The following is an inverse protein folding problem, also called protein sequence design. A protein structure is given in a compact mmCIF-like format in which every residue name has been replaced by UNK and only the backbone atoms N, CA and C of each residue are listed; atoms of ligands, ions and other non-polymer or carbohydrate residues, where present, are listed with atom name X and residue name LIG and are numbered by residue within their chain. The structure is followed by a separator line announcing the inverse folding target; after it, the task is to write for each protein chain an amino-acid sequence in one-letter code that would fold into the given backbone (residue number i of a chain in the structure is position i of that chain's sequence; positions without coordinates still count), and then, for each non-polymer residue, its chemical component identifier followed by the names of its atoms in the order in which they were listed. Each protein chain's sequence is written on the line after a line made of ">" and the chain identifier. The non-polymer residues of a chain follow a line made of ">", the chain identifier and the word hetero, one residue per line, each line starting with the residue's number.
data_IF_663435889350
#
_entry.id   IF_663435889350
#
_cell.length_a   1.000
_cell.length_b   1.000
_cell.length_c   1.000
_cell.angle_alpha   90.00
_cell.angle_beta   90.00
_cell.angle_gamma   90.00
#
_symmetry.space_group_name_H-M   'P 1'
#
loop_
_entity.id
_entity.type
_entity.pdbx_description
1 polymer ?
#
# COMPACT_ATOMS: atom_id res chain seq x y z
N UNK A 1 -12.18 13.47 -4.00
CA UNK A 1 -11.15 12.81 -4.30
C UNK A 1 -9.49 12.62 -3.65
N UNK A 2 -9.22 11.94 -3.23
CA UNK A 2 -8.13 11.86 -2.41
C UNK A 2 -6.82 12.22 -2.69
N UNK A 3 -6.85 10.87 -4.02
CA UNK A 3 -5.65 10.79 -4.56
C UNK A 3 -5.78 11.36 -5.99
N UNK A 4 -5.18 12.16 -6.83
CA UNK A 4 -5.56 12.92 -8.28
C UNK A 4 -4.02 12.61 -9.11
N UNK A 5 -3.97 11.18 -9.84
CA UNK A 5 -2.90 11.65 -10.55
C UNK A 5 -3.25 12.92 -12.10
N UNK A 6 -2.52 13.93 -12.40
CA UNK A 6 -2.80 14.61 -13.48
C UNK A 6 -1.63 14.83 -14.63
N UNK A 7 -2.00 14.02 -15.62
CA UNK A 7 -1.12 14.07 -17.11
C UNK A 7 0.55 13.83 -16.53
N UNK A 8 0.19 12.42 -15.80
CA UNK A 8 1.91 11.93 -15.21
C UNK A 8 2.50 11.66 -15.93
N UNK A 9 3.66 11.69 -16.47
CA UNK A 9 4.80 11.13 -17.24
C UNK A 9 5.52 10.56 -16.14
N UNK A 10 6.24 9.16 -16.87
CA UNK A 10 7.91 8.56 -16.30
C UNK A 10 8.36 7.55 -17.52
N UNK A 11 9.80 7.34 -17.27
CA UNK A 11 10.51 6.57 -17.89
C UNK A 11 11.46 5.93 -17.09
N UNK A 12 11.61 4.85 -17.22
CA UNK A 12 12.59 4.25 -16.92
C UNK A 12 13.98 4.26 -17.49
N UNK A 13 15.34 5.14 -17.01
CA UNK A 13 16.12 5.30 -18.32
C UNK A 13 16.97 4.00 -19.07
N UNK A 14 16.82 3.20 -18.04
CA UNK A 14 17.44 1.97 -18.45
C UNK A 14 16.83 0.59 -19.43
N UNK A 15 15.41 0.93 -19.09
CA UNK A 15 14.84 0.14 -19.83
C UNK A 15 13.85 0.74 -21.14
N UNK A 16 13.44 1.74 -21.09
CA UNK A 16 12.86 2.73 -21.35
C UNK A 16 11.07 2.32 -21.66
N UNK A 17 10.86 1.55 -20.67
CA UNK A 17 9.51 1.38 -20.04
C UNK A 17 8.81 2.50 -19.83
N UNK A 18 8.04 2.94 -20.04
CA UNK A 18 7.51 4.49 -19.96
C UNK A 18 5.81 4.77 -19.94
N UNK A 19 5.14 5.26 -18.79
CA UNK A 19 4.11 5.69 -18.88
C UNK A 19 3.87 7.22 -19.31
N UNK A 20 2.69 7.26 -20.06
CA UNK A 20 2.46 8.65 -20.66
C UNK A 20 1.17 9.30 -20.40
N UNK A 21 1.43 10.84 -20.11
CA UNK A 21 -0.30 11.65 -19.67
C UNK A 21 -1.34 10.70 -18.89
N UNK A 22 -1.00 9.86 -18.05
CA UNK A 22 -2.06 9.43 -17.10
C UNK A 22 -2.56 10.56 -16.64
N UNK A 23 -4.04 10.32 -16.47
CA UNK A 23 -5.10 10.60 -15.62
C UNK A 23 -5.76 9.80 -14.59
N UNK A 24 -5.76 10.14 -13.56
CA UNK A 24 -6.28 9.00 -12.87
C UNK A 24 -6.63 9.96 -10.82
N UNK A 25 -7.92 8.99 -10.81
CA UNK A 25 -8.37 9.71 -9.44
C UNK A 25 -9.11 8.48 -8.76
N UNK A 26 -9.03 9.00 -7.07
CA UNK A 26 -9.45 7.94 -6.50
C UNK A 26 -10.21 8.67 -5.35
N UNK A 27 -11.11 8.47 -5.10
CA UNK A 27 -12.08 9.38 -4.41
C UNK A 27 -12.18 8.63 -2.42
N UNK A 28 -12.55 9.55 -1.63
CA UNK A 28 -12.01 9.58 -0.43
C UNK A 28 -13.12 8.10 0.37
N UNK A 29 -12.72 7.24 0.87
CA UNK A 29 -13.02 5.77 1.34
C UNK A 29 -13.52 4.56 0.03
N UNK A 30 -13.14 5.47 -1.31
CA UNK A 30 -13.18 4.41 -1.96
C UNK A 30 -12.01 3.31 -2.68
N UNK A 31 -12.22 1.84 -3.07
CA UNK A 31 -11.10 1.06 -3.83
C UNK A 31 -11.46 0.63 -4.39
N UNK A 32 -10.56 1.27 -5.49
CA UNK A 32 -10.10 0.71 -7.01
C UNK A 32 -8.80 -0.02 -7.22
N UNK A 33 -9.54 -1.34 -8.09
CA UNK A 33 -8.45 -2.18 -8.46
C UNK A 33 -7.83 -1.60 -9.63
N UNK A 34 -6.57 -1.91 -9.90
CA UNK A 34 -5.61 -1.44 -10.95
C UNK A 34 -5.53 -2.85 -11.65
N UNK A 35 -5.96 -3.74 -12.72
CA UNK A 35 -5.12 -4.51 -13.33
C UNK A 35 -5.09 -4.45 -15.24
N UNK A 36 -4.57 -5.40 -15.35
CA UNK A 36 -4.05 -5.58 -16.90
C UNK A 36 -2.24 -6.52 -16.85
N UNK A 37 -2.09 -6.72 -18.20
CA UNK A 37 -0.75 -7.65 -17.88
C UNK A 37 0.18 -7.74 -16.91
N UNK A 38 1.45 -8.35 -16.60
CA UNK A 38 2.72 -8.10 -16.08
C UNK A 38 3.32 -7.11 -17.28
N UNK A 39 4.47 -6.18 -16.87
CA UNK A 39 4.66 -5.33 -17.18
C UNK A 39 3.73 -3.72 -17.86
N UNK A 40 2.75 -3.90 -17.69
CA UNK A 40 1.78 -2.76 -18.10
C UNK A 40 2.36 -1.39 -17.18
N UNK A 41 2.62 -1.84 -16.63
CA UNK A 41 3.18 -0.50 -15.43
C UNK A 41 2.36 -0.26 -14.17
N UNK A 42 1.46 -0.95 -13.61
CA UNK A 42 0.49 -1.45 -12.44
C UNK A 42 1.63 -0.71 -11.00
N UNK A 43 2.33 -0.82 -10.90
CA UNK A 43 3.16 -1.00 -9.76
C UNK A 43 3.91 0.27 -9.84
N UNK A 44 4.66 0.72 -10.93
CA UNK A 44 5.49 1.94 -11.40
C UNK A 44 3.87 2.94 -10.91
N UNK A 45 2.89 2.60 -11.53
CA UNK A 45 1.46 4.12 -11.07
C UNK A 45 1.57 3.63 -9.67
N UNK A 46 1.44 2.51 -8.87
CA UNK A 46 1.13 2.90 -7.18
C UNK A 46 2.54 3.90 -6.58
N UNK A 47 3.45 3.16 -6.95
CA UNK A 47 5.18 3.50 -6.81
C UNK A 47 4.98 5.61 -6.72
N UNK A 48 4.30 6.04 -8.10
CA UNK A 48 4.18 7.46 -8.50
C UNK A 48 3.24 8.63 -7.72
N UNK A 49 2.05 7.62 -7.14
CA UNK A 49 1.19 8.28 -6.46
C UNK A 49 1.49 8.05 -4.93
N UNK A 50 2.76 7.10 -4.51
CA UNK A 50 2.87 7.25 -3.46
C UNK A 50 4.21 8.44 -3.29
N UNK A 51 5.14 8.97 -4.21
CA UNK A 51 6.53 9.51 -4.78
C UNK A 51 7.44 8.83 -4.15
N UNK A 52 7.40 7.52 -4.25
CA UNK A 52 8.21 6.79 -4.24
C UNK A 52 9.43 6.61 -5.50
N UNK A 53 8.37 6.86 -6.85
CA UNK A 53 9.31 7.31 -8.07
C UNK A 53 8.77 8.65 -8.10
N UNK A 54 9.81 10.11 -8.98
CA UNK A 54 9.43 11.39 -8.92
C UNK A 54 9.17 11.17 -10.75
N UNK A 55 7.81 11.99 -11.06
CA UNK A 55 7.54 11.81 -11.88
C UNK A 55 8.53 13.02 -12.72
N UNK A 56 8.80 12.53 -14.29
CA UNK A 56 8.98 13.27 -15.27
C UNK A 56 8.31 14.62 -15.73
N UNK A 57 7.34 14.79 -16.21
CA UNK A 57 5.56 15.00 -15.95
C UNK A 57 4.56 15.24 -15.42
N UNK A 58 3.87 16.61 -15.30
CA UNK A 58 2.76 15.85 -14.22
C UNK A 58 2.41 16.15 -12.87
N UNK A 59 1.41 16.00 -12.28
CA UNK A 59 1.00 16.06 -10.78
C UNK A 59 0.62 15.19 -10.04
N UNK A 60 1.19 14.59 -8.89
CA UNK A 60 -0.15 13.98 -8.30
C UNK A 60 -0.09 14.59 -6.59
N UNK A 61 -1.40 15.05 -6.61
CA UNK A 61 -1.97 15.73 -5.35
C UNK A 61 -2.77 14.88 -4.53
N UNK A 62 -2.78 14.88 -3.05
CA UNK A 62 -3.60 14.61 -2.54
C UNK A 62 -4.34 15.46 -1.31
N UNK A 63 -5.49 15.24 -1.47
CA UNK A 63 -6.46 15.99 -1.04
C UNK A 63 -6.87 17.00 -1.25
N UNK A 64 -6.73 17.28 -2.96
CA UNK A 64 -6.03 18.27 -3.64
C UNK A 64 -5.07 19.74 -3.78
N UNK A 65 -3.92 19.01 -2.49
CA UNK A 65 -2.23 19.46 -2.35
C UNK A 65 -1.48 18.53 -3.41
N UNK A 66 -0.59 19.59 -3.98
CA UNK A 66 0.27 19.08 -4.48
C UNK A 66 1.68 18.18 -3.81
N UNK A 67 1.80 17.15 -4.46
CA UNK A 67 2.84 16.69 -3.14
C UNK A 67 3.94 16.76 -4.11
N UNK A 68 4.75 17.13 -4.98
CA UNK A 68 5.80 17.26 -5.32
C UNK A 68 7.03 17.87 -4.33
N UNK A 69 6.51 19.25 -3.30
CA UNK A 69 7.34 19.77 -1.94
C UNK A 69 7.26 18.84 -0.78
N UNK A 70 6.70 17.76 -0.62
CA UNK A 70 6.25 16.90 0.35
C UNK A 70 7.85 15.80 0.45
N UNK A 71 8.07 15.48 1.67
CA UNK A 71 9.26 14.93 1.93
C UNK A 71 8.66 13.40 2.02
N UNK A 72 9.37 12.78 2.47
CA UNK A 72 9.20 11.04 1.89
C UNK A 72 8.10 10.58 3.04
N UNK A 73 8.69 11.24 4.60
CA UNK A 73 8.10 10.82 5.60
C UNK A 73 7.11 11.44 5.50
N UNK A 74 6.02 12.84 5.30
CA UNK A 74 4.75 13.24 5.39
C UNK A 74 4.20 12.40 4.00
N UNK A 75 4.67 12.18 3.37
CA UNK A 75 4.06 11.11 2.10
C UNK A 75 3.71 9.87 2.57
N UNK A 76 4.87 9.31 3.40
CA UNK A 76 4.30 7.93 4.35
C UNK A 76 3.34 7.82 5.40
N UNK A 77 3.27 8.83 5.85
CA UNK A 77 2.26 9.68 6.83
C UNK A 77 0.69 9.41 6.62
N UNK A 78 1.04 9.78 5.04
CA UNK A 78 -0.61 10.14 4.22
C UNK A 78 -0.84 8.84 3.37
N UNK A 79 0.17 8.26 2.68
CA UNK A 79 -0.20 6.85 1.80
C UNK A 79 0.83 6.45 2.08
N UNK A 80 0.52 5.28 2.66
CA UNK A 80 0.94 3.52 2.84
C UNK A 80 1.15 3.22 1.43
N UNK A 81 2.41 2.66 1.33
CA UNK A 81 2.43 1.33 -0.19
C UNK A 81 2.72 0.10 0.45
N UNK A 82 2.04 -0.78 0.26
CA UNK A 82 2.46 -2.15 0.82
C UNK A 82 3.53 -3.17 -0.46
N UNK A 83 4.87 -2.95 -0.38
CA UNK A 83 5.95 -3.54 -1.24
C UNK A 83 5.22 -4.90 -1.95
N UNK A 84 5.61 -5.09 -3.20
CA UNK A 84 5.10 -6.47 -4.14
C UNK A 84 6.44 -7.32 -3.06
N UNK A 85 6.98 -7.10 -2.76
CA UNK A 85 8.09 -7.95 -1.67
C UNK A 85 8.26 -7.30 -0.04
N UNK A 86 7.53 -7.93 0.39
CA UNK A 86 7.01 -7.18 1.94
C UNK A 86 8.72 -7.06 2.76
N UNK A 87 9.88 -8.13 2.41
CA UNK A 87 11.04 -8.01 3.48
C UNK A 87 11.62 -7.19 2.87
N UNK A 88 11.21 -5.79 1.68
CA UNK A 88 12.42 -5.44 1.58
C UNK A 88 11.97 -3.54 2.48
N UNK A 89 10.37 -3.93 3.44
CA UNK A 89 9.87 -3.13 4.12
C UNK A 89 10.41 -3.26 5.77
N UNK A 90 10.86 -4.62 5.85
CA UNK A 90 10.95 -4.58 7.40
C UNK A 90 12.53 -4.38 7.37
N UNK A 91 12.88 -3.86 8.54
CA UNK A 91 14.02 -3.79 9.05
C UNK A 91 14.25 -3.75 10.78
N UNK A 92 12.55 -4.46 11.77
CA UNK A 92 13.32 -4.31 13.07
C UNK A 92 14.00 -5.63 13.08
N UNK A 93 14.72 -6.11 14.23
CA UNK A 93 15.10 -7.28 14.70
C UNK A 93 13.84 -8.55 14.94
N UNK A 94 12.45 -8.00 15.32
CA UNK A 94 11.67 -8.76 15.41
C UNK A 94 10.17 -8.44 15.36
N UNK A 95 9.30 -9.32 15.17
CA UNK A 95 8.21 -9.13 14.94
C UNK A 95 7.21 -7.76 15.74
N UNK A 96 7.73 -7.92 16.82
CA UNK A 96 7.16 -7.02 17.70
C UNK A 96 7.61 -5.27 17.42
N UNK A 97 9.01 -5.53 17.87
CA UNK A 97 9.83 -4.08 17.44
C UNK A 97 9.45 -3.81 16.16
N UNK A 98 9.10 -4.35 15.34
CA UNK A 98 8.70 -4.02 14.09
C UNK A 98 7.38 -3.03 13.74
N UNK A 99 6.51 -3.39 14.39
CA UNK A 99 5.47 -2.57 15.14
C UNK A 99 4.72 -1.88 15.81
N UNK A 100 6.39 -2.17 16.58
CA UNK A 100 6.02 -0.88 17.97
C UNK A 100 7.00 0.13 17.66
N UNK A 101 8.07 0.26 17.22
CA UNK A 101 8.79 0.72 16.92
C UNK A 101 8.13 2.08 16.01
N UNK A 102 7.98 2.14 14.78
CA UNK A 102 6.53 2.78 14.11
C UNK A 102 5.95 3.95 15.13
N UNK A 103 5.45 3.63 15.87
CA UNK A 103 5.01 4.34 17.23
C UNK A 103 5.48 5.05 18.14
N UNK A 104 6.34 4.29 18.36
CA UNK A 104 6.76 4.69 19.46
C UNK A 104 7.75 6.27 18.22
N UNK A 105 8.40 6.12 17.41
CA UNK A 105 8.90 7.05 16.72
C UNK A 105 7.58 8.03 16.57
N UNK A 106 6.66 7.95 16.51
CA UNK A 106 5.91 8.44 16.59
C UNK A 106 5.04 9.53 18.00
N UNK A 107 5.88 9.23 19.04
CA UNK A 107 5.30 9.47 20.57
C UNK A 107 4.66 8.86 21.15
N UNK A 108 4.10 7.66 20.41
CA UNK A 108 4.08 6.88 21.59
C UNK A 108 4.37 6.17 22.60
N UNK A 109 3.84 6.29 23.99
CA UNK A 109 4.70 5.64 25.07
C UNK A 109 4.97 3.87 24.50
N UNK A 110 6.19 3.09 24.53
CA UNK A 110 6.69 2.40 24.62
C UNK A 110 6.01 0.99 24.96
N UNK A 111 4.88 1.44 26.01
CA UNK A 111 3.74 0.22 26.71
C UNK A 111 2.55 0.62 25.77
N UNK A 112 1.95 1.41 25.27
CA UNK A 112 0.81 1.87 24.43
C UNK A 112 1.31 1.15 23.16
N UNK A 113 2.37 1.56 22.45
CA UNK A 113 3.12 0.95 21.22
C UNK A 113 2.82 -0.05 20.95
N UNK A 114 3.52 -1.40 22.23
CA UNK A 114 3.59 -2.98 22.06
C UNK A 114 2.28 -3.56 22.47
N UNK A 115 1.20 -2.69 22.86
CA UNK A 115 0.03 -3.06 23.11
C UNK A 115 -1.16 -2.93 21.87
N UNK A 116 -0.40 -1.95 21.29
CA UNK A 116 -1.53 -2.03 20.13
C UNK A 116 -0.85 -2.66 19.14
N UNK A 117 0.20 -2.44 19.04
CA UNK A 117 0.91 -3.81 17.97
C UNK A 117 0.41 -5.01 18.34
N UNK A 118 0.40 -6.02 19.58
CA UNK A 118 0.08 -7.15 19.75
C UNK A 118 -1.32 -6.99 19.47
N UNK A 119 -2.29 -6.17 19.55
CA UNK A 119 -3.30 -6.37 19.11
C UNK A 119 -3.69 -6.81 17.47
N UNK A 120 -3.11 -5.89 16.68
CA UNK A 120 -2.77 -6.53 14.88
C UNK A 120 -2.43 -7.34 14.63
N UNK A 121 -1.31 -8.15 15.81
CA UNK A 121 -0.16 -9.63 15.44
C UNK A 121 -1.07 -10.32 15.42
N UNK A 122 -2.75 -10.24 16.91
CA UNK A 122 -3.37 -11.18 17.14
C UNK A 122 -4.80 -11.26 16.19
N UNK A 123 -4.77 -9.90 15.69
CA UNK A 123 -5.84 -10.26 14.61
C UNK A 123 -5.34 -10.36 12.87
N UNK A 124 -4.10 -10.48 12.99
CA UNK A 124 -3.27 -11.16 11.39
C UNK A 124 -2.50 -12.61 11.76
N UNK A 125 -2.63 -12.86 12.89
CA UNK A 125 -2.15 -14.66 13.56
C UNK A 125 -0.66 -14.61 13.56
N UNK A 126 -0.11 -13.70 13.84
CA UNK A 126 1.48 -13.32 14.01
C UNK A 126 1.58 -12.95 15.67
N UNK A 127 0.48 -13.22 16.72
CA UNK A 127 0.90 -13.14 18.14
C UNK A 127 1.86 -14.15 18.61
N UNK A 128 1.73 -15.73 18.11
CA UNK A 128 2.82 -16.41 18.70
C UNK A 128 4.19 -16.31 17.89
N UNK A 129 3.75 -15.09 16.64
CA UNK A 129 5.57 -14.97 16.81
C UNK A 129 6.29 -13.87 16.49
N UNK A 130 5.90 -12.80 18.25
CA UNK A 130 5.75 -11.62 18.43
C UNK A 130 7.33 -11.38 18.48
N UNK A 131 7.78 -12.30 19.15
CA UNK A 131 9.47 -12.74 19.80
C UNK A 131 10.29 -13.10 18.73
N UNK A 132 10.01 -13.16 17.71
CA UNK A 132 10.65 -14.33 16.16
C UNK A 132 11.52 -12.72 15.65
N UNK A 133 12.26 -13.12 14.76
CA UNK A 133 13.37 -12.45 14.18
C UNK A 133 12.33 -12.25 12.72
N UNK A 134 12.56 -11.28 12.02
CA UNK A 134 11.32 -10.54 10.80
C UNK A 134 11.91 -11.54 9.47
N UNK A 135 13.20 -11.20 9.61
CA UNK A 135 14.09 -11.96 8.80
C UNK A 135 14.12 -13.43 8.51
N UNK A 136 13.39 -14.47 9.68
CA UNK A 136 13.03 -15.85 9.83
C UNK A 136 11.71 -16.03 9.23
N UNK A 137 11.15 -15.43 8.82
CA UNK A 137 9.30 -15.29 8.72
C UNK A 137 9.19 -15.82 7.10
N UNK A 138 8.24 -16.85 7.15
CA UNK A 138 7.44 -16.73 5.97
C UNK A 138 7.28 -15.68 4.77
N UNK A 139 7.30 -15.55 3.72
CA UNK A 139 6.63 -14.99 2.77
C UNK A 139 5.31 -14.37 2.77
N UNK A 140 4.67 -15.09 3.49
CA UNK A 140 2.82 -14.83 4.14
C UNK A 140 3.37 -14.93 5.27
N UNK A 141 3.96 -14.31 5.97
CA UNK A 141 4.31 -13.77 7.60
C UNK A 141 4.81 -12.69 7.39
N UNK A 142 5.35 -12.06 6.74
CA UNK A 142 6.14 -10.82 5.89
C UNK A 142 5.50 -9.79 5.24
N UNK A 143 4.41 -10.34 4.63
CA UNK A 143 3.23 -9.95 4.05
C UNK A 143 2.19 -9.44 5.07
N UNK A 144 1.86 -10.01 5.57
CA UNK A 144 1.07 -9.60 7.18
C UNK A 144 1.52 -8.67 8.14
N UNK A 145 2.57 -9.03 8.10
CA UNK A 145 3.30 -7.93 9.19
C UNK A 145 3.35 -6.43 8.24
N UNK A 146 4.02 -6.69 7.36
CA UNK A 146 4.05 -5.38 6.39
C UNK A 146 2.72 -4.93 6.57
N UNK A 147 1.54 -5.53 6.58
CA UNK A 147 0.14 -4.74 6.43
C UNK A 147 -0.23 -4.63 7.63
N UNK A 148 -0.16 -4.95 8.66
CA UNK A 148 -0.13 -4.62 10.31
C UNK A 148 0.69 -3.18 10.51
N UNK A 149 2.01 -3.31 9.56
CA UNK A 149 2.88 -1.59 10.13
C UNK A 149 2.14 -0.15 9.05
N UNK A 150 1.52 -0.85 8.17
CA UNK A 150 1.05 0.29 7.66
C UNK A 150 -0.76 0.30 8.21
N UNK A 151 -1.25 -0.14 8.64
CA UNK A 151 -2.54 0.08 9.27
C UNK A 151 -2.49 0.74 11.09
N UNK A 152 -0.72 1.07 11.59
CA UNK A 152 -1.01 1.57 12.70
C UNK A 152 -0.33 2.65 12.33
N UNK A 153 0.02 3.03 11.16
CA UNK A 153 -0.26 4.40 10.47
C UNK A 153 -0.74 5.48 9.91
N UNK A 154 -2.00 4.49 10.37
CA UNK A 154 -2.86 5.26 10.21
C UNK A 154 -3.47 6.40 8.86
N UNK A 155 -2.45 6.03 7.44
CA UNK A 155 -2.93 6.80 6.41
C UNK A 155 -4.33 6.95 6.17
N UNK A 156 -4.48 7.98 4.84
CA UNK A 156 -5.82 8.10 4.48
C UNK A 156 -5.69 7.51 3.56
N UNK A 157 -4.88 7.07 2.63
CA UNK A 157 -4.87 6.30 1.80
C UNK A 157 -3.86 4.99 2.08
N UNK A 158 -4.35 3.72 1.37
CA UNK A 158 -3.35 2.44 1.03
C UNK A 158 -3.41 2.21 -0.05
N UNK A 159 -2.24 2.05 -1.03
CA UNK A 159 -1.16 1.16 -2.25
C UNK A 159 -1.43 -0.21 -2.05
N UNK A 160 -2.23 -1.19 -2.17
CA UNK A 160 -1.81 -2.43 -2.41
C UNK A 160 -1.01 -3.40 -3.28
N UNK A 161 -0.08 -3.35 -3.27
CA UNK A 161 0.60 -4.26 -4.40
C UNK A 161 0.51 -5.53 -4.50
N UNK A 162 0.41 -6.47 -4.67
CA UNK A 162 -0.23 -7.77 -4.83
C UNK A 162 -0.40 -8.36 -3.56
N UNK A 163 -1.36 -7.94 -2.80
CA UNK A 163 -1.52 -8.55 -1.13
C UNK A 163 -2.35 -9.56 -0.62
N UNK A 164 -2.88 -10.24 -1.68
CA UNK A 164 -2.84 -11.56 -1.49
C UNK A 164 -1.94 -12.49 -2.00
N UNK A 165 -0.96 -12.64 -2.48
CA UNK A 165 0.44 -13.24 -2.75
C UNK A 165 0.97 -14.05 -1.53
N UNK A 166 0.63 -15.54 -1.37
CA UNK A 166 1.08 -15.76 -0.39
C UNK A 166 0.57 -16.32 0.68
N UNK A 167 -0.88 -15.99 0.21
CA UNK A 167 -2.05 -16.32 1.89
C UNK A 167 -2.85 -16.85 1.09
N UNK A 168 -3.49 -17.55 2.05
CA UNK A 168 -4.68 -18.73 1.77
C UNK A 168 -5.84 -18.59 2.18
N UNK A 169 -7.04 -19.16 1.57
CA UNK A 169 -8.33 -18.30 1.99
C UNK A 169 -8.84 -17.58 3.36
N UNK A 170 -8.52 -18.09 4.45
CA UNK A 170 -8.89 -17.74 5.73
C UNK A 170 -7.63 -16.28 5.83
N UNK A 171 -6.59 -16.43 5.08
CA UNK A 171 -6.11 -15.20 5.39
C UNK A 171 -6.35 -14.48 4.65
N UNK A 172 -6.75 -14.30 3.18
CA UNK A 172 -7.34 -13.47 2.53
C UNK A 172 -8.95 -13.18 3.25
N UNK A 173 -9.76 -13.65 3.81
CA UNK A 173 -10.61 -13.27 4.41
C UNK A 173 -10.74 -12.52 5.45
N UNK A 174 -9.20 -12.30 6.41
CA UNK A 174 -8.84 -11.43 6.86
C UNK A 174 -8.46 -9.98 6.63
N UNK A 175 -7.95 -10.09 5.30
CA UNK A 175 -7.01 -8.82 4.53
C UNK A 175 -8.74 -8.35 3.82
N UNK A 176 -9.40 -9.08 3.71
CA UNK A 176 -10.68 -8.29 3.27
C UNK A 176 -11.54 -7.59 3.77
N UNK A 177 -11.34 -8.46 5.30
CA UNK A 177 -12.44 -7.16 6.49
C UNK A 177 -11.33 -6.42 6.46
N UNK A 178 -10.01 -6.41 6.50
CA UNK A 178 -9.69 -5.32 7.40
C UNK A 178 -9.85 -4.09 6.05
N UNK A 179 -9.69 -5.09 4.52
CA UNK A 179 -10.06 -3.20 3.64
C UNK A 179 -11.36 -2.57 3.60
N UNK A 180 -12.32 -3.37 4.43
CA UNK A 180 -13.60 -3.09 4.36
C UNK A 180 -13.18 -1.97 5.31
N UNK A 181 -12.94 -2.25 6.62
CA UNK A 181 -12.98 -1.39 7.74
C UNK A 181 -12.13 -0.15 7.76
N UNK A 182 -10.96 -0.03 6.79
CA UNK A 182 -10.20 0.89 6.48
C UNK A 182 -11.43 1.67 5.38
N UNK A 183 -12.12 1.09 4.67
CA UNK A 183 -13.00 2.06 3.97
C UNK A 183 -14.05 2.61 4.66
N UNK A 184 -14.84 1.88 5.19
CA UNK A 184 -15.89 2.06 6.63
C UNK A 184 -15.27 3.49 7.18
N UNK A 185 -13.87 3.36 7.68
CA UNK A 185 -13.13 4.69 7.94
C UNK A 185 -12.86 5.79 7.63
N UNK A 186 -13.05 5.93 5.95
CA UNK A 186 -12.60 7.09 5.26
C UNK A 186 -11.28 6.71 4.32
N UNK A 187 -10.47 5.85 4.81
CA UNK A 187 -9.16 5.18 3.99
C UNK A 187 -9.69 4.91 2.98
N UNK A 188 -9.28 5.46 1.30
CA UNK A 188 -8.99 4.88 0.19
C UNK A 188 -7.99 4.10 -0.08
N UNK A 189 -8.49 3.04 -0.69
CA UNK A 189 -7.27 1.91 -1.31
C UNK A 189 -7.26 1.68 -2.82
N UNK A 190 -5.98 2.20 -2.95
CA UNK A 190 -5.88 1.33 -4.26
C UNK A 190 -5.38 -0.12 -4.73
N UNK A 191 -5.86 -1.26 -5.10
CA UNK A 191 -5.30 -2.74 -5.21
C UNK A 191 -4.99 -2.49 -6.33
N UNK A 192 -3.56 -3.02 -6.88
CA UNK A 192 -2.86 -4.11 -7.82
C UNK A 192 -2.77 -5.30 -7.40
N UNK A 193 -3.78 -5.80 -8.00
CA UNK A 193 -3.45 -7.36 -7.86
C UNK A 193 -3.90 -8.39 -9.30
N UNK A 194 -3.56 -9.66 -9.53
CA UNK A 194 -4.50 -10.34 -10.11
C UNK A 194 -5.58 -11.35 -10.03
N UNK A 195 -5.62 -11.07 -8.29
CA UNK A 195 -6.67 -12.18 -7.82
C UNK A 195 -8.15 -11.39 -7.71
N UNK A 196 -8.46 -12.12 -8.84
CA UNK A 196 -9.94 -11.66 -9.28
C UNK A 196 -11.25 -11.89 -8.70
N UNK A 197 -10.80 -12.95 -7.54
CA UNK A 197 -12.13 -12.91 -6.73
C UNK A 197 -11.84 -12.11 -5.67
N UNK A 198 -10.55 -11.42 -5.24
CA UNK A 198 -10.61 -10.60 -3.94
C UNK A 198 -10.67 -9.07 -4.45
N UNK A 199 -10.68 -8.67 -5.64
CA UNK A 199 -11.00 -7.84 -6.85
C UNK A 199 -12.20 -7.51 -6.38
N UNK A 200 -13.36 -8.46 -6.99
CA UNK A 200 -14.69 -8.41 -7.14
C UNK A 200 -15.23 -8.03 -5.45
N UNK A 201 -14.42 -8.66 -4.70
CA UNK A 201 -15.10 -8.30 -3.31
C UNK A 201 -14.70 -7.13 -2.37
N UNK A 202 -13.56 -6.50 -2.79
CA UNK A 202 -13.48 -5.23 -2.15
C UNK A 202 -13.02 -3.88 -2.98
N UNK A 203 -13.07 -4.40 -4.22
CA UNK A 203 -13.10 -2.62 -5.14
C UNK A 203 -14.62 -2.49 -5.84
N UNK A 204 -14.79 -0.95 -5.27
CA UNK A 204 -15.81 -0.38 -5.69
C UNK A 204 -15.43 -0.24 -7.72
N UNK A 205 -14.41 -0.24 -8.24
CA UNK A 205 -14.15 0.15 -9.44
C UNK A 205 -12.98 -0.63 -9.94
N UNK A 206 -13.21 -1.33 -11.17
CA UNK A 206 -11.62 -1.45 -11.83
C UNK A 206 -11.19 -0.94 -12.63
N UNK A 207 -9.76 -0.42 -12.90
CA UNK A 207 -9.47 0.39 -14.12
C UNK A 207 -8.49 -0.29 -14.44
N UNK A 208 -8.37 -0.73 -16.15
CA UNK A 208 -7.58 -1.55 -17.00
C UNK A 208 -6.32 -0.41 -17.15
N UNK A 209 -4.99 -0.75 -16.50
CA UNK A 209 -3.98 -0.30 -16.98
C UNK A 209 -3.64 0.04 -18.17
N UNK A 210 -3.96 -0.09 -19.10
CA UNK A 210 -4.29 -0.07 -20.59
C UNK A 210 -5.08 0.85 -20.89
N UNK A 211 -5.80 1.42 -20.64
CA UNK A 211 -7.27 1.80 -20.37
C UNK A 211 -6.72 3.61 -19.62
N UNK A 212 -5.48 3.66 -19.05
CA UNK A 212 -4.65 5.10 -18.47
C UNK A 212 -3.41 5.19 -19.81
N UNK A 213 -2.64 4.79 -20.41
CA UNK A 213 -2.35 4.90 -21.42
C UNK A 213 -2.77 5.78 -22.67
N UNK A 214 -2.14 7.08 -22.99
CA UNK A 214 -3.14 7.37 -23.87
C UNK A 214 -1.83 6.27 -25.04
N UNK A 215 -2.79 6.00 -25.99
CA UNK A 215 -1.98 5.88 -27.26
C UNK A 215 -1.64 6.90 -28.11
N UNK A 216 -0.17 7.06 -28.33
CA UNK A 216 0.51 8.23 -28.94
C UNK A 216 -0.25 7.72 -30.84
#
# INVERSE_FOLDING_TARGET
>A
MIIEARNLSFEYPKTGFCLRGINFTIDSGEAVAITGPNGSGKTTLGKLLCGLLKPQSGAVLFGGEDTAGWSLGRRGQRIGYLFQEPARQLFAPTVLEELAFTQELAGTSSEEARRRAMELLSRFELEPLAARGTFTLSRGEQQRLAICGLLLGKPGALVLDEPTTGLDARRKEILSKTVQECLGDGVSVLLISHDAAFIQQNAQREVKMEELCRED
#
